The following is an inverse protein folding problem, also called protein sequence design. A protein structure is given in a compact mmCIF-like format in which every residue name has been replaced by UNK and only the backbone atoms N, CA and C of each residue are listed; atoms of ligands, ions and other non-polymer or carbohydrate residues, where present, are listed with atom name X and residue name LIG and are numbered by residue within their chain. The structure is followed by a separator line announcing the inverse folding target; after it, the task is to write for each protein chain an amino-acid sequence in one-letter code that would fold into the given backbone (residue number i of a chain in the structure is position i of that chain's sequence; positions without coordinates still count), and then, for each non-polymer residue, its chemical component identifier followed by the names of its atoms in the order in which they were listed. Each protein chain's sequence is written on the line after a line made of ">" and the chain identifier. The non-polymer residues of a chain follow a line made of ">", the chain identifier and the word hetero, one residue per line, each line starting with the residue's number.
data_IF_502104482829
#
_entry.id   IF_502104482829
#
_cell.length_a   1.000
_cell.length_b   1.000
_cell.length_c   1.000
_cell.angle_alpha   90.00
_cell.angle_beta   90.00
_cell.angle_gamma   90.00
#
_symmetry.space_group_name_H-M   'P 1'
#
loop_
_entity.id
_entity.type
_entity.pdbx_description
1 polymer ?
#
# COMPACT_ATOMS: atom_id res chain seq x y z
N UNK A 1 -46.90 -8.19 -60.75
CA UNK A 1 -45.45 -8.83 -59.67
C UNK A 1 -45.15 -7.57 -58.85
N UNK A 2 -45.46 -7.18 -57.55
CA UNK A 2 -44.73 -6.04 -57.09
C UNK A 2 -43.98 -6.68 -55.90
N UNK A 3 -42.31 -6.00 -56.58
CA UNK A 3 -41.51 -6.36 -55.34
C UNK A 3 -41.33 -5.29 -53.88
N UNK A 4 -41.50 -5.44 -53.24
CA UNK A 4 -41.28 -4.59 -51.63
C UNK A 4 -39.98 -5.09 -51.19
N UNK A 5 -38.98 -3.63 -51.32
CA UNK A 5 -38.30 -3.48 -50.89
C UNK A 5 -38.56 -2.90 -49.32
N UNK A 6 -37.98 -4.15 -48.36
CA UNK A 6 -37.91 -3.57 -46.84
C UNK A 6 -36.72 -2.76 -46.82
N UNK A 7 -36.55 -1.67 -46.63
CA UNK A 7 -35.71 -0.99 -45.68
C UNK A 7 -35.76 -1.15 -44.03
N UNK A 8 -34.85 -1.51 -43.82
CA UNK A 8 -34.53 -1.34 -42.41
C UNK A 8 -33.32 -0.36 -42.05
N UNK A 9 -34.20 0.47 -41.72
CA UNK A 9 -33.16 1.58 -40.98
C UNK A 9 -32.75 0.72 -39.77
N UNK A 10 -31.07 1.03 -39.58
CA UNK A 10 -30.53 0.83 -38.51
C UNK A 10 -30.42 1.58 -38.06
N UNK A 11 -31.21 1.91 -36.44
CA UNK A 11 -30.44 3.15 -35.38
C UNK A 11 -29.87 2.30 -34.74
N UNK A 12 -28.34 3.22 -35.01
CA UNK A 12 -27.41 3.62 -34.26
C UNK A 12 -27.79 4.10 -33.02
N UNK A 13 -28.31 3.74 -31.84
CA UNK A 13 -28.15 4.33 -30.75
C UNK A 13 -26.83 4.56 -30.06
N UNK A 14 -26.45 5.61 -30.07
CA UNK A 14 -25.26 6.04 -29.56
C UNK A 14 -25.23 5.70 -28.06
N UNK A 15 -24.39 4.49 -27.72
CA UNK A 15 -24.61 5.15 -26.11
C UNK A 15 -23.62 5.67 -25.75
N UNK A 16 -23.82 6.86 -25.27
CA UNK A 16 -22.78 7.26 -24.34
C UNK A 16 -22.63 7.02 -23.28
N UNK A 17 -21.23 5.80 -23.12
CA UNK A 17 -20.65 5.32 -22.10
C UNK A 17 -20.31 6.74 -20.91
N UNK A 18 -21.38 6.63 -20.15
CA UNK A 18 -20.71 8.22 -19.21
C UNK A 18 -19.17 6.75 -18.35
N UNK A 19 -18.31 7.51 -18.82
CA UNK A 19 -16.76 7.05 -17.84
C UNK A 19 -17.38 7.48 -16.27
N UNK A 20 -17.70 6.54 -15.59
CA UNK A 20 -17.48 6.04 -14.34
C UNK A 20 -16.51 7.19 -13.64
N UNK A 21 -16.70 8.00 -13.21
CA UNK A 21 -15.86 8.99 -12.49
C UNK A 21 -15.13 8.17 -11.55
N UNK A 22 -13.33 8.29 -11.82
CA UNK A 22 -12.48 7.20 -11.05
C UNK A 22 -12.64 7.77 -9.41
N UNK A 23 -13.16 6.58 -8.30
CA UNK A 23 -13.49 7.05 -7.30
C UNK A 23 -11.79 7.40 -6.63
N UNK A 24 -11.81 8.42 -5.64
CA UNK A 24 -11.16 7.83 -4.72
C UNK A 24 -10.68 7.02 -3.81
N UNK A 25 -9.56 6.46 -3.65
CA UNK A 25 -9.58 4.94 -2.76
C UNK A 25 -8.32 5.86 -2.18
N UNK A 26 -8.85 5.38 -0.66
CA UNK A 26 -8.15 5.31 0.52
C UNK A 26 -8.31 4.08 1.37
N UNK A 27 -7.26 3.48 1.55
CA UNK A 27 -7.02 2.06 2.12
C UNK A 27 -6.07 2.30 3.60
N UNK A 28 -6.80 2.14 4.32
CA UNK A 28 -6.37 2.24 6.08
C UNK A 28 -6.07 0.94 6.66
N UNK A 29 -4.82 0.56 7.34
CA UNK A 29 -3.82 -0.40 8.15
C UNK A 29 -3.68 -0.15 9.32
N UNK A 30 -4.59 -0.79 10.27
CA UNK A 30 -4.18 -0.74 11.35
C UNK A 30 -2.95 -1.35 11.72
N UNK A 31 -1.62 -1.27 12.68
CA UNK A 31 -0.55 -2.21 12.32
C UNK A 31 -0.96 -2.64 14.24
N UNK A 32 -1.67 -4.38 14.34
CA UNK A 32 -1.29 -5.00 15.80
C UNK A 32 -3.49 -4.57 15.92
N UNK A 33 -3.69 -3.93 15.39
CA UNK A 33 -5.35 -3.81 15.81
C UNK A 33 -6.06 -5.19 16.07
N UNK A 34 -6.62 -5.62 17.06
CA UNK A 34 -7.20 -6.83 17.03
C UNK A 34 -8.71 -6.56 16.89
N UNK A 35 -9.21 -7.74 16.37
CA UNK A 35 -10.45 -7.75 15.46
C UNK A 35 -11.68 -6.99 17.08
N UNK A 36 -11.09 -7.38 18.07
CA UNK A 36 -12.39 -7.50 18.80
C UNK A 36 -11.59 -5.81 19.75
N UNK A 37 -11.16 -5.16 19.32
CA UNK A 37 -10.54 -3.93 19.82
C UNK A 37 -11.74 -2.74 18.84
N UNK A 38 -11.83 -3.10 18.00
CA UNK A 38 -13.06 -2.52 17.63
C UNK A 38 -14.38 -2.60 17.51
N UNK A 39 -15.21 -1.07 18.34
CA UNK A 39 -16.39 -1.43 19.42
C UNK A 39 -17.59 -2.02 18.63
N UNK A 40 -18.03 -1.70 17.02
CA UNK A 40 -19.25 -2.36 16.65
C UNK A 40 -18.54 -3.93 16.44
N UNK A 41 -17.16 -4.20 16.26
CA UNK A 41 -17.23 -5.82 16.46
C UNK A 41 -17.09 -6.66 17.16
N UNK A 42 -17.15 -5.84 18.83
CA UNK A 42 -17.36 -6.74 20.14
C UNK A 42 -17.89 -5.54 20.44
N UNK A 43 -19.04 -5.20 21.10
CA UNK A 43 -19.83 -4.28 21.78
C UNK A 43 -19.68 -4.37 22.91
N UNK A 44 -19.73 -5.94 23.63
CA UNK A 44 -19.91 -5.87 24.52
C UNK A 44 -18.35 -6.01 25.57
N UNK A 45 -17.40 -6.52 25.15
CA UNK A 45 -16.27 -6.19 26.10
C UNK A 45 -14.94 -5.46 25.23
N UNK A 46 -15.59 -5.01 23.94
CA UNK A 46 -14.54 -3.60 23.36
C UNK A 46 -14.62 -2.17 24.44
N UNK A 47 -13.66 -2.25 24.94
CA UNK A 47 -13.75 -0.97 25.97
C UNK A 47 -13.23 0.53 25.47
N UNK A 48 -12.46 0.20 24.42
CA UNK A 48 -12.18 1.30 23.62
C UNK A 48 -13.13 2.41 22.95
N UNK A 49 -13.68 3.02 22.97
CA UNK A 49 -14.53 3.40 21.98
C UNK A 49 -13.99 4.38 20.55
N UNK A 50 -14.73 3.47 19.14
CA UNK A 50 -14.41 3.47 17.85
C UNK A 50 -15.08 4.29 16.77
N UNK A 51 -15.93 5.19 17.25
CA UNK A 51 -16.68 5.90 16.61
C UNK A 51 -16.84 6.20 15.29
N UNK A 52 -15.53 6.72 14.86
CA UNK A 52 -15.58 6.97 12.99
C UNK A 52 -15.72 5.53 12.82
N UNK A 53 -14.95 4.27 12.90
CA UNK A 53 -14.72 3.25 12.75
C UNK A 53 -16.21 2.54 12.61
N UNK A 54 -17.17 2.41 13.54
CA UNK A 54 -17.94 2.36 13.69
C UNK A 54 -19.26 2.87 12.93
N UNK A 55 -19.13 3.93 12.58
CA UNK A 55 -19.83 5.05 11.65
C UNK A 55 -19.32 4.23 10.58
N UNK A 56 -18.61 4.16 9.84
CA UNK A 56 -17.81 3.55 8.57
C UNK A 56 -18.13 2.38 8.42
N UNK A 57 -18.82 1.13 9.54
CA UNK A 57 -18.78 0.16 9.35
C UNK A 57 -20.99 0.20 9.17
N UNK A 58 -21.14 0.83 9.79
CA UNK A 58 -22.56 1.13 9.41
C UNK A 58 -23.31 1.83 8.16
N UNK A 59 -22.16 2.72 7.88
CA UNK A 59 -22.40 3.15 6.09
C UNK A 59 -21.79 2.53 5.19
N UNK A 60 -21.33 1.49 5.15
CA UNK A 60 -20.48 0.47 4.41
C UNK A 60 -20.69 -0.78 4.65
N UNK A 61 -19.73 -1.65 4.20
CA UNK A 61 -19.46 -3.36 4.34
C UNK A 61 -18.74 -3.40 4.99
N UNK A 62 -19.13 -4.53 6.31
CA UNK A 62 -18.32 -4.95 7.21
C UNK A 62 -18.23 -6.28 6.90
N UNK A 63 -16.85 -7.11 6.74
CA UNK A 63 -16.25 -8.42 5.87
C UNK A 63 -16.01 -9.42 7.48
N UNK A 64 -16.27 -9.78 7.81
CA UNK A 64 -16.95 -11.01 9.30
C UNK A 64 -16.29 -12.11 9.07
N UNK A 65 -15.56 -12.20 7.76
CA UNK A 65 -14.49 -13.31 7.04
C UNK A 65 -13.70 -12.85 6.84
N UNK A 66 -12.78 -12.05 6.77
CA UNK A 66 -11.68 -11.36 6.09
C UNK A 66 -9.99 -11.83 6.89
N UNK A 67 -9.28 -12.41 6.13
CA UNK A 67 -8.34 -12.89 6.36
C UNK A 67 -7.15 -11.81 6.08
N UNK A 68 -6.14 -12.06 6.99
CA UNK A 68 -4.88 -11.03 6.41
C UNK A 68 -3.95 -12.37 5.98
N UNK A 69 -3.00 -12.02 4.89
CA UNK A 69 -1.89 -13.19 4.62
C UNK A 69 -1.00 -13.83 5.78
N UNK A 70 -1.06 -12.76 6.68
CA UNK A 70 -0.25 -13.12 7.55
C UNK A 70 -0.47 -12.71 8.86
N UNK A 71 -0.30 -12.92 10.31
CA UNK A 71 -0.54 -12.23 11.54
C UNK A 71 0.78 -11.44 11.86
N UNK A 72 1.37 -10.83 10.78
CA UNK A 72 3.00 -9.67 11.22
C UNK A 72 3.14 -9.14 10.15
N UNK A 73 3.72 -7.98 10.25
CA UNK A 73 3.60 -6.29 9.46
C UNK A 73 4.40 -7.36 8.39
N UNK A 74 5.50 -7.30 8.07
CA UNK A 74 6.36 -7.46 6.48
C UNK A 74 5.20 -8.59 5.56
N UNK A 75 4.68 -9.70 6.25
CA UNK A 75 4.33 -10.41 5.24
C UNK A 75 2.81 -9.89 4.60
N UNK A 76 2.35 -9.49 5.76
CA UNK A 76 0.99 -8.43 5.46
C UNK A 76 1.17 -7.50 4.28
N UNK A 77 1.64 -6.81 4.73
CA UNK A 77 2.18 -5.40 3.53
C UNK A 77 2.68 -6.00 2.61
N UNK A 78 3.62 -6.93 2.48
CA UNK A 78 4.31 -7.26 0.78
C UNK A 78 2.27 -8.10 0.08
N UNK A 79 1.62 -8.77 0.32
CA UNK A 79 0.83 -8.92 0.11
C UNK A 79 -0.26 -8.30 -0.19
N UNK A 80 -0.64 -6.75 0.88
CA UNK A 80 -1.22 -5.98 0.51
C UNK A 80 -0.61 -5.12 -1.27
N UNK A 81 1.24 -4.71 -0.74
CA UNK A 81 1.37 -4.19 -1.98
C UNK A 81 1.03 -5.26 -3.29
N UNK A 82 1.20 -6.75 -3.26
CA UNK A 82 1.11 -7.46 -4.52
C UNK A 82 0.76 -8.42 -4.93
N UNK A 83 -0.29 -8.64 -4.18
CA UNK A 83 -1.42 -9.42 -4.04
C UNK A 83 -1.08 -11.06 -3.95
N UNK A 84 0.32 -11.87 -3.46
CA UNK A 84 1.02 -12.06 -3.06
C UNK A 84 1.58 -12.82 -1.82
N UNK A 85 1.65 -13.94 -1.62
CA UNK A 85 2.01 -14.30 -0.26
C UNK A 85 3.97 -14.00 -0.22
N UNK A 86 3.99 -13.48 0.86
CA UNK A 86 5.38 -13.60 1.05
C UNK A 86 6.69 -14.37 1.48
N UNK A 87 6.18 -15.83 1.44
CA UNK A 87 6.76 -16.66 1.40
C UNK A 87 7.27 -17.16 0.06
N UNK A 88 6.46 -16.45 -0.83
CA UNK A 88 6.93 -16.61 -2.40
C UNK A 88 8.05 -16.12 -2.61
N UNK A 89 8.64 -15.26 -1.79
CA UNK A 89 9.76 -14.43 -2.21
C UNK A 89 11.36 -15.15 -0.75
N UNK A 90 12.48 -14.31 -1.14
CA UNK A 90 13.51 -15.19 0.22
C UNK A 90 12.90 -15.02 1.83
N UNK A 91 11.85 -14.29 1.79
CA UNK A 91 11.31 -14.23 2.88
C UNK A 91 10.77 -15.18 3.39
N UNK A 92 10.53 -16.44 3.94
CA UNK A 92 10.18 -17.68 4.56
C UNK A 92 9.30 -17.82 5.21
N UNK A 93 9.84 -16.84 6.58
CA UNK A 93 9.06 -16.54 8.00
C UNK A 93 9.30 -15.39 8.47
N UNK A 94 8.79 -14.80 9.26
CA UNK A 94 9.23 -13.78 10.11
C UNK A 94 8.68 -12.25 9.56
N UNK A 95 9.72 -11.36 9.89
CA UNK A 95 9.84 -9.96 8.72
C UNK A 95 11.03 -9.40 8.41
N UNK A 96 11.10 -8.96 7.83
CA UNK A 96 12.30 -8.15 7.24
C UNK A 96 13.28 -7.57 8.31
N UNK A 97 14.29 -7.32 8.38
CA UNK A 97 15.29 -6.70 9.40
C UNK A 97 16.45 -5.72 8.71
N UNK A 98 16.93 -4.72 9.26
CA UNK A 98 17.72 -3.66 8.81
C UNK A 98 17.55 -2.71 7.70
N UNK A 99 19.12 -2.55 7.08
CA UNK A 99 18.85 -2.24 6.23
C UNK A 99 19.63 -2.89 4.78
N UNK A 100 18.62 -3.25 4.01
CA UNK A 100 18.48 -4.54 2.71
C UNK A 100 17.45 -4.15 1.60
N UNK A 101 18.39 -4.12 0.45
CA UNK A 101 17.21 -4.30 -0.90
C UNK A 101 15.69 -4.44 -0.52
N UNK A 102 15.03 -3.91 -0.95
CA UNK A 102 13.37 -4.31 -0.99
C UNK A 102 13.51 -5.51 -1.42
N UNK A 103 11.98 -6.06 -0.36
CA UNK A 103 11.64 -7.12 -0.49
C UNK A 103 11.08 -7.71 -1.83
N UNK A 104 10.19 -6.39 -2.21
CA UNK A 104 9.93 -5.99 -3.59
C UNK A 104 10.50 -5.58 -4.35
N UNK A 105 10.52 -7.20 -5.55
CA UNK A 105 11.62 -6.73 -6.73
C UNK A 105 11.40 -5.65 -7.69
N UNK A 106 11.84 -5.05 -8.02
CA UNK A 106 12.13 -3.59 -9.00
C UNK A 106 10.76 -4.26 -10.07
N UNK A 107 10.97 -5.25 -10.67
CA UNK A 107 10.14 -6.06 -12.07
C UNK A 107 8.75 -6.16 -11.25
N UNK A 108 8.76 -6.18 -9.89
CA UNK A 108 7.40 -6.67 -9.26
C UNK A 108 6.17 -5.70 -9.49
N UNK A 109 4.82 -5.45 -10.39
CA UNK A 109 3.95 -4.84 -10.15
C UNK A 109 3.13 -5.01 -9.01
N UNK A 110 3.23 -3.34 -8.76
CA UNK A 110 2.22 -3.39 -7.09
C UNK A 110 0.86 -2.49 -7.36
N UNK A 111 0.03 -2.50 -6.54
CA UNK A 111 -1.05 -2.16 -6.07
C UNK A 111 -0.90 -0.36 -6.42
N UNK A 112 0.37 -0.26 -6.47
CA UNK A 112 0.39 1.43 -6.36
C UNK A 112 0.97 1.89 -8.16
N UNK A 113 1.99 0.41 -8.91
CA UNK A 113 1.95 0.53 -10.23
C UNK A 113 0.39 0.35 -11.00
N UNK A 114 -0.25 -0.45 -10.46
CA UNK A 114 -1.34 -0.58 -11.27
C UNK A 114 -2.49 0.60 -11.23
N UNK A 115 -2.56 1.10 -9.83
CA UNK A 115 -3.47 2.50 -10.41
C UNK A 115 -2.78 3.64 -11.00
N UNK A 116 -1.36 3.55 -11.25
CA UNK A 116 -0.60 4.98 -11.81
C UNK A 116 -0.81 4.57 -13.06
N UNK A 117 -1.03 3.15 -13.59
CA UNK A 117 -1.61 2.83 -15.24
C UNK A 117 -2.47 3.05 -15.21
N UNK A 118 -3.49 3.42 -14.42
CA UNK A 118 -5.02 3.90 -14.48
C UNK A 118 -5.06 5.58 -14.08
N UNK A 119 -4.25 6.15 -14.03
CA UNK A 119 -4.43 7.22 -14.57
C UNK A 119 -4.47 8.23 -12.76
N UNK A 120 -4.15 7.37 -11.59
CA UNK A 120 -4.05 7.69 -10.46
C UNK A 120 -2.79 7.91 -9.59
N UNK A 121 -3.20 9.27 -9.20
CA UNK A 121 -2.11 9.68 -8.06
C UNK A 121 -1.91 8.92 -6.81
N UNK A 122 -0.63 8.29 -6.25
CA UNK A 122 -0.67 7.17 -5.22
C UNK A 122 0.59 8.19 -4.53
N UNK A 123 0.21 7.66 -3.16
CA UNK A 123 0.70 8.10 -1.94
C UNK A 123 0.48 6.61 -0.74
N UNK A 124 1.39 6.67 -0.41
CA UNK A 124 1.76 5.98 0.76
C UNK A 124 2.54 6.78 2.36
N UNK A 125 1.37 6.53 3.45
CA UNK A 125 1.73 7.44 4.96
C UNK A 125 2.03 6.46 5.78
N UNK A 126 3.07 6.54 6.94
CA UNK A 126 3.57 5.49 7.56
C UNK A 126 4.47 4.86 7.17
N UNK A 127 4.14 3.62 7.74
CA UNK A 127 5.00 2.32 8.19
C UNK A 127 5.21 1.60 6.97
N UNK A 128 6.77 1.57 6.18
CA UNK A 128 7.12 0.70 5.03
C UNK A 128 7.12 -0.80 5.39
N UNK A 129 8.51 -0.83 6.13
CA UNK A 129 8.61 -2.55 6.38
C UNK A 129 8.75 -3.86 5.50
N UNK A 130 9.12 -3.05 4.42
CA UNK A 130 9.51 -3.87 3.20
C UNK A 130 10.58 -3.87 2.75
N UNK A 131 12.00 -3.44 3.76
CA UNK A 131 13.00 -2.88 3.41
C UNK A 131 13.38 -1.68 2.29
N UNK A 132 14.65 -1.19 2.53
CA UNK A 132 15.42 -0.58 1.65
C UNK A 132 16.30 -0.21 1.79
N UNK A 133 17.33 0.00 0.90
CA UNK A 133 18.71 0.40 1.31
C UNK A 133 18.60 2.06 1.62
N UNK A 134 20.34 2.37 1.98
CA UNK A 134 20.32 3.88 2.29
C UNK A 134 21.39 4.00 2.12
N UNK A 135 21.81 5.22 0.94
CA UNK A 135 23.01 5.62 0.81
C UNK A 135 23.35 7.01 1.52
N UNK A 136 24.53 6.94 1.64
CA UNK A 136 25.48 8.38 2.41
C UNK A 136 25.28 9.11 1.62
N UNK A 137 24.72 10.23 1.93
CA UNK A 137 24.65 11.58 1.49
C UNK A 137 25.75 12.08 0.85
N UNK A 138 26.64 11.85 1.56
CA UNK A 138 28.41 12.59 1.27
C UNK A 138 29.59 11.46 -0.03
N UNK A 139 29.24 10.00 0.17
CA UNK A 139 30.04 9.44 -0.50
C UNK A 139 29.17 8.32 -1.87
N UNK A 140 27.91 8.54 -1.28
CA UNK A 140 27.02 7.90 -1.94
C UNK A 140 27.35 6.30 -1.87
N UNK A 141 28.07 5.56 -1.02
CA UNK A 141 28.01 4.40 -0.57
C UNK A 141 26.53 3.88 0.53
N UNK A 142 26.69 2.41 0.31
CA UNK A 142 25.30 2.25 0.83
C UNK A 142 25.86 2.27 2.60
N UNK A 143 25.16 1.97 3.64
CA UNK A 143 24.90 2.14 4.65
C UNK A 143 24.60 0.59 5.36
N UNK A 144 25.67 0.41 5.67
CA UNK A 144 26.39 -0.92 6.37
C UNK A 144 25.24 -0.79 7.63
N UNK A 145 24.73 -2.23 7.79
CA UNK A 145 23.67 -2.49 9.39
C UNK A 145 24.49 -2.16 10.00
N UNK A 146 24.47 -1.65 11.49
CA UNK A 146 25.07 -1.73 12.63
C UNK A 146 26.28 -0.48 12.94
N UNK A 147 26.69 0.29 11.36
CA UNK A 147 27.49 1.41 11.23
C UNK A 147 26.50 2.76 12.17
N UNK A 148 25.58 2.55 12.21
CA UNK A 148 24.80 3.71 12.77
C UNK A 148 23.69 3.33 13.26
N UNK A 149 23.09 3.67 14.22
CA UNK A 149 21.21 3.39 14.88
C UNK A 149 20.12 4.24 14.08
N UNK A 150 20.50 5.13 13.06
CA UNK A 150 19.47 5.74 12.45
C UNK A 150 20.75 6.29 11.25
N UNK A 151 19.72 6.49 10.07
CA UNK A 151 20.95 6.84 8.50
C UNK A 151 20.95 8.36 9.14
N UNK A 152 21.39 8.75 8.53
CA UNK A 152 21.91 10.50 8.89
C UNK A 152 20.65 11.27 7.84
N UNK A 153 20.28 12.45 8.13
CA UNK A 153 19.59 13.39 7.74
C UNK A 153 20.21 13.89 6.03
N UNK A 154 19.12 13.50 4.85
CA UNK A 154 19.89 13.67 3.86
C UNK A 154 20.64 12.52 2.95
N UNK A 155 20.14 11.06 3.90
CA UNK A 155 20.14 9.94 3.10
C UNK A 155 19.44 9.33 2.08
N UNK A 156 20.02 8.92 1.24
CA UNK A 156 19.31 8.85 0.03
C UNK A 156 18.90 7.32 0.01
N UNK A 157 17.17 7.20 -0.40
CA UNK A 157 17.22 5.80 -0.38
C UNK A 157 16.61 5.50 -2.13
N UNK A 158 17.17 4.69 -2.64
CA UNK A 158 17.21 4.21 -4.10
C UNK A 158 16.57 2.85 -4.39
N UNK A 159 15.76 2.71 -3.56
CA UNK A 159 14.76 0.93 -3.61
C UNK A 159 13.54 1.19 -3.02
N UNK A 160 13.15 2.48 -2.21
CA UNK A 160 11.70 2.46 -1.43
C UNK A 160 10.86 2.86 -2.28
N UNK A 161 9.62 3.78 -1.48
CA UNK A 161 8.03 3.58 -1.64
C UNK A 161 8.10 4.36 -3.31
N UNK A 162 8.95 5.21 -3.16
CA UNK A 162 8.51 5.91 -4.45
C UNK A 162 9.50 5.16 -5.72
N UNK A 163 10.44 3.98 -5.78
CA UNK A 163 10.85 3.12 -6.38
C UNK A 163 9.48 2.07 -7.10
N UNK A 164 8.56 1.95 -5.98
CA UNK A 164 7.20 0.69 -6.27
C UNK A 164 6.09 1.20 -6.50
N UNK A 165 5.85 2.52 -7.88
CA UNK A 165 4.68 2.94 -8.02
C UNK A 165 3.89 3.78 -6.81
N UNK A 166 4.36 4.49 -5.85
CA UNK A 166 4.43 5.94 -5.31
C UNK A 166 4.78 7.06 -5.68
N UNK A 167 4.03 8.04 -5.72
CA UNK A 167 4.26 9.36 -6.62
C UNK A 167 4.51 10.26 -4.81
N UNK A 168 4.21 10.05 -3.93
CA UNK A 168 4.70 10.56 -2.50
C UNK A 168 5.00 9.29 -1.44
N UNK A 169 5.98 9.67 -0.60
CA UNK A 169 5.81 8.50 0.44
C UNK A 169 6.12 9.68 1.85
N UNK A 170 5.75 9.32 2.58
CA UNK A 170 5.61 10.01 4.21
C UNK A 170 5.65 9.08 5.09
N UNK A 171 7.09 8.43 5.39
CA UNK A 171 6.70 7.86 6.90
C UNK A 171 8.53 7.69 7.30
N UNK A 172 8.46 6.13 7.79
CA UNK A 172 9.54 5.63 8.00
C UNK A 172 9.31 4.01 7.93
N UNK A 173 10.88 3.69 8.17
CA UNK A 173 11.07 2.24 7.69
C UNK A 173 10.31 1.28 8.24
N UNK A 174 10.41 1.34 9.42
CA UNK A 174 9.72 -0.01 10.63
C UNK A 174 9.79 0.31 11.94
N UNK A 175 9.40 0.54 12.69
CA UNK A 175 8.87 0.62 14.38
C UNK A 175 10.57 0.80 15.11
N UNK A 176 11.48 0.50 14.75
CA UNK A 176 12.43 0.61 15.54
C UNK A 176 13.49 1.46 14.79
N UNK A 177 12.44 2.77 13.92
CA UNK A 177 13.24 3.21 13.35
C UNK A 177 12.47 4.87 12.85
N UNK A 178 11.13 4.91 14.02
CA UNK A 178 10.75 5.86 13.98
C UNK A 178 11.35 7.31 13.70
N UNK A 179 12.57 7.44 14.06
CA UNK A 179 13.28 8.52 14.41
C UNK A 179 13.59 9.24 12.99
N UNK A 180 14.01 8.49 12.02
CA UNK A 180 13.88 8.54 10.80
C UNK A 180 12.56 9.26 9.99
N UNK A 181 12.65 10.28 10.16
CA UNK A 181 11.78 10.39 8.88
C UNK A 181 11.89 10.72 7.36
N UNK A 182 11.07 9.55 6.16
CA UNK A 182 11.68 10.02 5.20
C UNK A 182 10.50 10.51 4.53
N UNK A 183 10.78 11.50 3.21
CA UNK A 183 9.85 12.02 2.25
C UNK A 183 10.59 11.44 0.95
N UNK A 184 9.69 10.80 0.15
CA UNK A 184 9.48 10.35 -0.94
C UNK A 184 11.36 9.39 -0.92
N UNK A 185 12.11 9.92 -1.19
CA UNK A 185 13.47 8.97 -1.14
C UNK A 185 14.29 9.57 -0.37
N UNK A 186 14.23 10.69 0.56
CA UNK A 186 15.26 11.04 1.03
C UNK A 186 14.76 11.60 2.93
N UNK A 187 15.76 10.92 3.58
CA UNK A 187 15.77 11.08 4.94
C UNK A 187 15.89 12.84 5.51
N UNK A 188 14.78 12.99 5.67
CA UNK A 188 14.61 14.19 6.47
C UNK A 188 14.58 14.72 8.13
N UNK A 189 14.14 14.01 8.66
CA UNK A 189 14.93 13.66 10.01
C UNK A 189 14.94 12.69 10.71
#
# INVERSE_FOLDING_TARGET
>A
MYRFFLLHTFLLSNVVLFGADTPNIVYLICDDLGYGDVHCLNPENGKIPTPHVDRLASEGVTFTDAHSGSSVCTPTRYGVMTGRYSWRTKLQSGVVQGFAPCLISQDRPTVATFLQDNGYHTAIIGKWHLNFRYLDPTSGDEYARGKYKSPPVGAKIPDGPVHRGFDYFHGFHHARNMEAVIINDQVVK
#
